data_IF_131588379043
#
_entry.id   IF_131588379043
#
_cell.length_a   1.000
_cell.length_b   1.000
_cell.length_c   1.000
_cell.angle_alpha   90.00
_cell.angle_beta   90.00
_cell.angle_gamma   90.00
#
_symmetry.space_group_name_H-M   'P 1'
#
loop_
_entity.id
_entity.type
_entity.pdbx_description
1 polymer ?
#
# COMPACT_ATOMS: atom_id res chain seq x y z
N UNK A 1 -8.07 -6.17 -40.66
CA UNK A 1 -8.85 -7.15 -40.27
C UNK A 1 -9.73 -6.95 -39.65
N UNK A 2 -11.19 -7.59 -40.23
CA UNK A 2 -12.43 -6.88 -40.55
C UNK A 2 -13.01 -6.41 -39.08
N UNK A 3 -12.28 -7.35 -37.87
CA UNK A 3 -12.48 -6.27 -36.77
C UNK A 3 -12.28 -4.62 -36.41
N UNK A 4 -12.04 -4.51 -37.00
CA UNK A 4 -11.39 -3.16 -36.93
C UNK A 4 -12.67 -2.23 -37.67
N UNK A 5 -13.26 -2.53 -38.21
CA UNK A 5 -14.16 -2.08 -38.51
C UNK A 5 -15.52 -1.62 -37.54
N UNK A 6 -16.44 -0.51 -37.85
CA UNK A 6 -17.20 -0.33 -36.93
C UNK A 6 -18.81 -1.13 -37.80
N UNK A 7 -19.24 -2.17 -36.56
CA UNK A 7 -20.31 -2.85 -37.09
C UNK A 7 -21.34 -2.38 -36.29
N UNK A 8 -22.51 -2.89 -36.69
CA UNK A 8 -23.41 -1.90 -35.79
C UNK A 8 -24.83 -3.35 -36.37
N UNK A 9 -25.32 -3.56 -34.89
CA UNK A 9 -26.03 -5.04 -34.83
C UNK A 9 -27.73 -4.96 -35.64
N UNK A 10 -28.04 -5.61 -36.64
CA UNK A 10 -29.02 -5.56 -37.19
C UNK A 10 -30.04 -6.51 -36.82
N UNK A 11 -29.76 -7.23 -35.40
CA UNK A 11 -31.43 -8.25 -35.11
C UNK A 11 -31.37 -7.43 -34.37
N UNK A 12 -30.80 -6.62 -33.03
CA UNK A 12 -31.27 -5.79 -32.47
C UNK A 12 -31.27 -3.91 -32.53
N UNK A 13 -31.95 -3.47 -31.55
CA UNK A 13 -31.92 -1.90 -31.62
C UNK A 13 -30.99 -1.49 -30.36
N UNK A 14 -30.39 -2.36 -29.47
CA UNK A 14 -29.28 -2.12 -28.29
C UNK A 14 -28.38 -2.07 -28.99
N UNK A 15 -27.32 -1.14 -28.43
CA UNK A 15 -25.62 -1.56 -29.16
C UNK A 15 -24.99 -2.75 -28.44
N UNK A 16 -25.26 -3.82 -29.39
CA UNK A 16 -24.20 -4.62 -29.26
C UNK A 16 -23.01 -4.85 -29.85
N UNK A 17 -21.94 -5.05 -28.51
CA UNK A 17 -20.24 -5.12 -29.55
C UNK A 17 -20.24 -6.46 -30.20
N UNK A 18 -20.33 -6.46 -31.60
CA UNK A 18 -19.34 -7.44 -31.94
C UNK A 18 -18.49 -8.71 -31.32
N UNK A 19 -17.69 -8.04 -30.47
CA UNK A 19 -16.42 -8.97 -29.84
C UNK A 19 -17.00 -9.89 -29.44
N UNK A 20 -18.52 -9.19 -27.95
CA UNK A 20 -18.41 -10.56 -26.96
C UNK A 20 -19.67 -10.50 -27.23
N UNK A 21 -20.69 -10.39 -28.27
CA UNK A 21 -21.92 -10.87 -27.95
C UNK A 21 -22.38 -11.38 -29.72
N UNK A 22 -22.91 -12.29 -29.12
CA UNK A 22 -23.81 -13.11 -30.82
C UNK A 22 -24.59 -12.33 -31.11
N UNK A 23 -24.94 -11.94 -32.79
CA UNK A 23 -25.94 -11.66 -33.75
C UNK A 23 -25.20 -11.23 -35.07
N UNK A 24 -25.90 -10.50 -35.60
CA UNK A 24 -26.05 -10.75 -37.14
C UNK A 24 -26.03 -9.04 -36.96
N UNK A 25 -24.21 -8.68 -37.68
CA UNK A 25 -23.68 -7.33 -37.34
C UNK A 25 -23.90 -6.93 -39.24
N UNK A 26 -23.54 -5.64 -39.69
CA UNK A 26 -23.98 -4.99 -41.33
C UNK A 26 -22.46 -3.94 -40.64
N UNK A 27 -21.64 -3.66 -41.76
CA UNK A 27 -20.78 -2.41 -41.85
C UNK A 27 -20.87 -2.25 -43.35
N UNK A 28 -21.36 -1.59 -44.02
CA UNK A 28 -21.69 -1.00 -45.12
C UNK A 28 -22.76 -2.05 -46.34
N UNK A 29 -21.71 -2.30 -46.74
CA UNK A 29 -22.03 -3.95 -47.82
C UNK A 29 -22.18 -4.74 -47.22
N UNK A 30 -21.14 -4.94 -46.48
CA UNK A 30 -20.79 -6.32 -45.41
C UNK A 30 -21.84 -6.53 -44.24
N UNK A 31 -21.83 -7.95 -44.54
CA UNK A 31 -23.22 -9.03 -43.45
C UNK A 31 -21.92 -9.76 -42.95
N UNK A 32 -22.03 -10.00 -41.43
CA UNK A 32 -21.11 -11.06 -40.38
C UNK A 32 -22.09 -11.21 -39.42
N UNK A 33 -22.38 -12.93 -39.44
CA UNK A 33 -23.18 -13.45 -38.29
C UNK A 33 -22.12 -14.00 -37.50
N UNK A 34 -22.14 -13.64 -36.28
CA UNK A 34 -21.78 -14.10 -35.14
C UNK A 34 -22.37 -14.83 -33.86
N UNK A 35 -21.56 -16.11 -33.92
CA UNK A 35 -22.30 -17.66 -33.10
C UNK A 35 -21.36 -17.47 -31.47
N UNK A 36 -21.76 -16.78 -30.52
CA UNK A 36 -20.89 -16.59 -29.49
C UNK A 36 -22.34 -17.52 -28.92
N UNK A 37 -21.86 -19.20 -28.62
CA UNK A 37 -22.88 -19.37 -27.47
C UNK A 37 -22.59 -18.80 -25.95
N UNK A 38 -23.74 -18.71 -25.12
CA UNK A 38 -23.99 -18.36 -23.54
C UNK A 38 -23.11 -18.98 -23.15
N UNK A 39 -22.83 -20.23 -22.91
CA UNK A 39 -21.66 -21.12 -22.60
C UNK A 39 -20.27 -20.48 -22.40
N UNK A 40 -19.74 -19.84 -23.40
CA UNK A 40 -18.61 -19.05 -23.37
C UNK A 40 -19.18 -18.33 -22.93
N UNK A 41 -19.74 -17.56 -21.93
CA UNK A 41 -19.81 -16.38 -21.53
C UNK A 41 -19.98 -16.46 -19.66
N UNK A 42 -20.22 -18.21 -19.59
CA UNK A 42 -19.99 -18.75 -18.34
C UNK A 42 -18.70 -18.92 -17.79
N UNK A 43 -18.66 -18.01 -16.33
CA UNK A 43 -16.62 -18.62 -16.05
C UNK A 43 -16.93 -19.60 -15.45
N UNK A 44 -16.00 -20.70 -16.14
CA UNK A 44 -15.93 -22.13 -15.27
C UNK A 44 -15.22 -21.53 -14.64
N UNK A 45 -15.04 -21.84 -12.90
CA UNK A 45 -13.99 -22.39 -11.81
C UNK A 45 -13.35 -23.40 -11.59
N UNK A 46 -12.11 -23.02 -12.01
CA UNK A 46 -11.36 -24.37 -11.99
C UNK A 46 -10.05 -24.37 -10.51
N UNK A 47 -10.32 -25.64 -10.66
CA UNK A 47 -9.62 -25.30 -9.03
C UNK A 47 -8.11 -25.44 -9.47
N UNK A 48 -6.85 -24.86 -8.29
CA UNK A 48 -6.14 -24.35 -8.42
C UNK A 48 -4.81 -25.35 -9.09
N UNK A 49 -5.43 -26.85 -8.73
CA UNK A 49 -4.27 -28.08 -9.04
C UNK A 49 -4.53 -28.75 -10.34
N UNK A 50 -6.05 -27.72 -11.41
CA UNK A 50 -6.55 -28.05 -12.66
C UNK A 50 -6.05 -26.88 -13.82
N UNK A 51 -5.54 -25.59 -13.41
CA UNK A 51 -5.54 -24.91 -13.62
C UNK A 51 -3.48 -24.80 -13.80
N UNK A 52 -2.86 -25.68 -12.78
CA UNK A 52 -1.59 -26.00 -12.81
C UNK A 52 -1.50 -27.39 -14.17
N UNK A 53 -2.43 -27.83 -14.04
CA UNK A 53 -2.23 -28.93 -15.10
C UNK A 53 -2.51 -28.47 -16.72
N UNK A 54 -3.24 -27.31 -17.07
CA UNK A 54 -3.40 -26.46 -17.94
C UNK A 54 -2.56 -26.32 -18.87
N UNK A 55 -1.06 -25.36 -17.81
CA UNK A 55 -0.46 -24.78 -18.38
C UNK A 55 0.85 -25.44 -17.97
N UNK A 56 0.96 -26.64 -17.66
CA UNK A 56 2.10 -27.50 -17.51
C UNK A 56 3.51 -26.65 -16.90
N UNK A 57 4.25 -26.85 -17.74
CA UNK A 57 5.32 -26.33 -17.32
C UNK A 57 5.58 -24.67 -17.89
N UNK A 58 4.83 -24.46 -17.97
CA UNK A 58 4.15 -22.74 -17.97
C UNK A 58 4.72 -22.26 -16.49
N UNK A 59 5.52 -21.23 -16.33
CA UNK A 59 5.25 -20.50 -14.68
C UNK A 59 4.36 -19.37 -15.16
N UNK A 60 3.40 -19.27 -14.45
CA UNK A 60 2.23 -18.80 -14.06
C UNK A 60 2.14 -18.46 -12.73
N UNK A 61 1.39 -17.22 -11.91
CA UNK A 61 1.36 -16.79 -10.51
C UNK A 61 -0.09 -16.32 -10.68
N UNK A 62 -0.49 -17.16 -10.10
CA UNK A 62 -2.58 -17.00 -9.62
C UNK A 62 -1.93 -15.62 -8.74
N UNK A 63 -3.36 -14.90 -8.95
CA UNK A 63 -3.82 -13.41 -7.85
C UNK A 63 -3.48 -14.25 -6.41
N UNK A 64 -4.01 -15.42 -6.36
CA UNK A 64 -4.21 -15.52 -4.62
C UNK A 64 -2.42 -16.04 -3.96
N UNK A 65 -1.60 -16.44 -5.02
CA UNK A 65 0.10 -16.42 -4.85
C UNK A 65 0.34 -15.07 -4.61
N UNK A 66 0.15 -14.47 -5.11
CA UNK A 66 0.63 -13.33 -5.26
C UNK A 66 0.77 -12.60 -3.47
N UNK A 67 -0.65 -12.36 -3.56
CA UNK A 67 -1.24 -12.17 -2.24
C UNK A 67 -0.78 -12.55 -1.28
N UNK A 68 -0.22 -13.84 -1.14
CA UNK A 68 0.33 -14.67 0.23
C UNK A 68 2.01 -14.11 0.43
N UNK A 69 2.66 -14.45 -1.10
CA UNK A 69 3.80 -13.94 -0.48
C UNK A 69 3.98 -12.17 -0.48
N UNK A 70 3.45 -11.29 -0.79
CA UNK A 70 2.84 -9.81 -0.45
C UNK A 70 2.49 -9.80 1.13
N UNK A 71 2.04 -10.45 1.48
CA UNK A 71 1.68 -10.41 2.92
C UNK A 71 2.56 -10.81 3.99
N UNK A 72 3.13 -11.68 3.66
CA UNK A 72 4.61 -12.51 4.49
C UNK A 72 5.65 -11.47 4.43
N UNK A 73 5.76 -11.31 2.93
CA UNK A 73 7.42 -10.01 2.97
C UNK A 73 6.82 -8.36 3.71
N UNK A 74 5.45 -7.86 3.49
CA UNK A 74 5.58 -6.50 4.59
C UNK A 74 5.22 -6.86 5.21
N UNK A 75 4.80 -7.70 6.35
CA UNK A 75 4.19 -7.90 7.64
C UNK A 75 5.88 -8.12 8.41
N UNK A 76 6.81 -8.73 7.75
CA UNK A 76 8.08 -8.51 8.40
C UNK A 76 8.74 -7.78 8.32
N UNK A 77 8.96 -6.91 7.09
CA UNK A 77 9.25 -5.43 6.90
C UNK A 77 8.80 -4.65 7.98
N UNK A 78 7.62 -4.57 7.96
CA UNK A 78 6.97 -3.97 9.16
C UNK A 78 7.24 -3.62 10.71
N UNK A 79 7.62 -5.06 11.20
CA UNK A 79 7.86 -5.48 12.20
C UNK A 79 9.28 -4.75 12.86
N UNK A 80 9.95 -4.87 11.60
CA UNK A 80 11.87 -4.29 11.69
C UNK A 80 11.76 -2.74 12.14
N UNK A 81 10.68 -2.57 10.86
CA UNK A 81 10.52 -0.83 11.15
C UNK A 81 10.19 -0.62 12.08
N UNK A 82 9.27 -1.13 12.92
CA UNK A 82 8.44 -0.71 14.09
C UNK A 82 9.45 -0.73 15.15
N UNK A 83 10.33 -2.18 15.34
CA UNK A 83 11.14 -2.24 16.12
C UNK A 83 12.62 -1.62 16.14
N UNK A 84 13.17 -0.74 15.20
CA UNK A 84 13.61 0.04 14.78
C UNK A 84 13.63 1.74 15.53
N UNK A 85 11.99 1.98 14.94
CA UNK A 85 11.75 3.00 15.73
C UNK A 85 11.28 3.44 16.85
N UNK A 86 10.66 2.18 18.18
CA UNK A 86 10.98 1.94 18.99
C UNK A 86 12.67 2.39 19.87
N UNK A 87 13.11 1.32 18.84
CA UNK A 87 14.95 1.43 19.72
C UNK A 87 14.78 3.06 19.75
N UNK A 88 14.41 3.96 18.46
CA UNK A 88 15.12 5.31 18.05
C UNK A 88 14.41 6.09 19.61
N UNK A 89 13.12 5.90 19.66
CA UNK A 89 12.58 6.49 20.65
C UNK A 89 13.25 6.46 22.04
N UNK A 90 13.69 5.03 22.76
CA UNK A 90 14.34 4.55 23.72
C UNK A 90 15.61 5.46 23.81
N UNK A 91 16.40 5.16 23.04
CA UNK A 91 17.47 6.31 22.77
C UNK A 91 17.28 7.98 23.26
N UNK A 92 16.44 7.96 22.27
CA UNK A 92 16.36 9.74 22.41
C UNK A 92 15.79 10.03 23.72
N UNK A 93 15.08 9.32 24.60
CA UNK A 93 14.57 9.61 25.65
C UNK A 93 15.56 9.55 27.13
N UNK A 94 16.37 8.61 26.95
CA UNK A 94 18.00 8.36 27.49
C UNK A 94 18.89 9.53 27.25
N UNK A 95 18.58 10.20 26.05
CA UNK A 95 19.88 11.29 25.61
C UNK A 95 19.31 12.80 26.02
N UNK A 96 17.78 13.00 26.27
CA UNK A 96 17.31 13.83 26.64
C UNK A 96 17.63 13.96 28.44
N UNK A 97 18.22 13.47 28.57
CA UNK A 97 18.65 13.74 30.19
C UNK A 97 18.92 15.03 30.40
N UNK A 98 19.00 15.78 30.99
CA UNK A 98 19.92 16.77 31.94
C UNK A 98 21.32 16.23 32.11
N UNK A 99 22.09 16.83 31.95
CA UNK A 99 23.82 16.10 32.57
C UNK A 99 23.36 16.22 34.05
N UNK A 100 24.15 15.53 34.92
CA UNK A 100 23.83 15.81 36.32
C UNK A 100 24.58 16.44 36.65
N UNK A 101 24.10 17.66 37.54
CA UNK A 101 24.84 18.60 38.11
C UNK A 101 26.19 18.02 39.24
N UNK A 102 27.33 18.18 38.65
CA UNK A 102 28.63 18.25 39.00
C UNK A 102 28.93 18.84 40.51
N UNK A 103 29.33 17.97 41.08
CA UNK A 103 29.67 17.90 42.79
C UNK A 103 29.70 19.23 43.33
N UNK A 104 30.75 20.01 42.08
CA UNK A 104 30.74 21.36 42.70
C UNK A 104 29.88 22.64 42.37
N UNK A 105 28.79 22.23 41.90
CA UNK A 105 27.68 23.34 41.75
C UNK A 105 26.20 22.74 42.77
N UNK A 106 26.55 21.36 43.50
CA UNK A 106 25.38 21.11 44.35
C UNK A 106 25.56 21.76 45.62
N UNK A 107 27.36 21.64 45.96
CA UNK A 107 27.89 22.39 47.63
C UNK A 107 27.63 23.45 47.01
N UNK A 108 28.05 24.70 45.83
CA UNK A 108 27.53 25.96 45.94
C UNK A 108 25.92 26.59 46.65
N UNK A 109 25.15 25.73 45.59
CA UNK A 109 23.80 25.75 46.01
C UNK A 109 23.49 25.63 47.35
N UNK A 110 24.82 24.74 48.62
CA UNK A 110 24.47 24.65 50.25
C UNK A 110 24.64 25.51 50.56
N UNK A 111 25.21 26.57 50.22
CA UNK A 111 25.56 27.99 50.85
C UNK A 111 25.41 29.20 50.32
N UNK A 112 23.91 29.97 50.48
CA UNK A 112 24.08 31.06 49.80
C UNK A 112 24.48 32.30 50.60
N UNK A 113 25.37 32.78 49.66
CA UNK A 113 26.45 34.03 50.39
C UNK A 113 25.16 34.94 50.60
N UNK A 114 25.23 35.20 52.17
CA UNK A 114 24.32 36.20 52.91
C UNK A 114 24.81 37.73 52.44
N UNK A 115 24.17 38.52 51.25
CA UNK A 115 24.95 39.48 51.17
C UNK A 115 24.90 40.35 52.61
N UNK A 116 25.80 41.28 52.81
CA UNK A 116 25.95 42.40 54.11
C UNK A 116 25.03 43.45 53.64
N UNK A 117 23.94 43.25 54.70
CA UNK A 117 23.32 44.51 55.17
C UNK A 117 23.95 45.62 55.87
N UNK A 118 24.14 46.63 55.21
CA UNK A 118 25.02 47.89 56.32
C UNK A 118 24.49 49.08 55.43
N UNK A 119 23.48 49.53 55.65
CA UNK A 119 23.16 51.21 55.36
C UNK A 119 23.46 51.73 57.01
N UNK A 120 24.34 52.80 56.74
CA UNK A 120 24.23 53.84 57.65
C UNK A 120 24.71 55.45 56.57
N UNK A 121 24.44 56.35 56.02
CA UNK A 121 23.25 57.36 56.89
C UNK A 121 24.40 58.24 57.65
N UNK A 122 24.74 59.75 56.73
CA UNK A 122 24.93 60.62 57.28
C UNK A 122 25.21 61.62 56.45
N UNK A 123 24.54 62.74 57.09
CA UNK A 123 24.02 63.94 56.29
C UNK A 123 25.21 64.71 56.35
N UNK A 124 24.97 66.25 55.57
CA UNK A 124 25.54 67.58 55.51
C UNK A 124 26.28 67.97 55.21
#
# INVERSE_FOLDING_TARGET
>A
ADLARRWEAADSSGGKDIRVQAGVYRSGSRWLAVNRPGLEDEPEVLEPEQARRLFGALPFNTLAERSRQTTSLQGEIWRLFLLAMLTFLVVEAILIRPPKPSAAEAVADRFPRRAASGGVGEAA
#
